data_IF_367276293039
#
_entry.id   IF_367276293039
#
_cell.length_a   1.000
_cell.length_b   1.000
_cell.length_c   1.000
_cell.angle_alpha   90.00
_cell.angle_beta   90.00
_cell.angle_gamma   90.00
#
_symmetry.space_group_name_H-M   'P 1'
#
loop_
_entity.id
_entity.type
_entity.pdbx_description
1 polymer ?
#
# COMPACT_ATOMS: atom_id res chain seq x y z
N UNK A 1 2.11 27.84 -4.60
CA UNK A 1 2.06 26.26 -4.60
C UNK A 1 0.86 25.80 -4.20
N UNK A 2 0.72 25.63 -2.75
CA UNK A 2 -0.66 25.45 -2.26
C UNK A 2 -1.85 25.32 -3.18
N UNK A 3 -2.01 26.94 -2.69
CA UNK A 3 -3.14 27.53 -3.68
C UNK A 3 -3.34 26.49 -5.14
N UNK A 4 -1.99 26.44 -6.16
CA UNK A 4 -1.90 26.10 -7.34
C UNK A 4 -2.32 24.33 -7.51
N UNK A 5 -2.21 23.79 -6.49
CA UNK A 5 -2.32 22.04 -6.22
C UNK A 5 -3.91 22.00 -6.32
N UNK A 6 -4.65 23.09 -5.45
CA UNK A 6 -5.69 23.07 -5.06
C UNK A 6 -7.01 23.31 -6.48
N UNK A 7 -6.12 24.14 -6.99
CA UNK A 7 -6.94 25.23 -8.52
C UNK A 7 -6.69 23.74 -9.45
N UNK A 8 -5.78 22.94 -9.58
CA UNK A 8 -6.14 22.11 -10.69
C UNK A 8 -6.11 20.52 -10.36
N UNK A 9 -6.45 20.38 -8.63
CA UNK A 9 -7.21 19.18 -8.44
C UNK A 9 -8.53 18.92 -9.15
N UNK A 10 -8.11 18.00 -9.82
CA UNK A 10 -9.58 17.28 -11.02
C UNK A 10 -10.36 16.06 -10.19
N UNK A 11 -11.01 15.74 -9.95
CA UNK A 11 -11.73 14.90 -8.96
C UNK A 11 -11.82 13.46 -10.00
N UNK A 12 -12.56 13.81 -11.08
CA UNK A 12 -12.10 12.81 -11.73
C UNK A 12 -11.21 11.95 -12.10
N UNK A 13 -9.88 12.48 -11.25
CA UNK A 13 -8.33 11.52 -11.52
C UNK A 13 -8.13 10.90 -10.78
N UNK A 14 -7.49 10.08 -10.77
CA UNK A 14 -6.90 9.26 -9.42
C UNK A 14 -5.74 10.26 -9.02
N UNK A 15 -5.90 10.47 -7.31
CA UNK A 15 -4.95 11.45 -6.86
C UNK A 15 -3.41 11.46 -6.83
N UNK A 16 -2.55 9.91 -6.78
CA UNK A 16 -1.58 9.84 -6.76
C UNK A 16 -0.94 9.69 -8.73
N UNK A 17 -2.12 10.22 -9.55
CA UNK A 17 -1.79 10.73 -11.03
C UNK A 17 -1.73 11.85 -11.19
N UNK A 18 -1.84 12.78 -10.13
CA UNK A 18 -2.70 14.42 -10.07
C UNK A 18 -0.81 15.34 -10.03
N UNK A 19 0.33 14.90 -9.51
CA UNK A 19 1.58 15.40 -9.22
C UNK A 19 1.43 16.05 -8.04
N UNK A 20 0.93 15.43 -7.00
CA UNK A 20 0.51 16.59 -6.01
C UNK A 20 1.84 16.12 -4.83
N UNK A 21 2.56 17.93 -5.08
CA UNK A 21 3.64 17.74 -3.83
C UNK A 21 3.74 17.94 -2.31
N UNK A 22 3.02 19.46 -2.72
CA UNK A 22 2.92 20.09 -1.05
C UNK A 22 2.18 19.81 -0.65
N UNK A 23 0.88 19.53 -1.08
CA UNK A 23 -0.43 19.12 -0.14
C UNK A 23 -0.09 18.39 0.87
N UNK A 24 0.73 16.62 0.40
CA UNK A 24 1.12 15.51 1.58
C UNK A 24 2.12 15.86 2.30
N UNK A 25 2.99 16.57 1.92
CA UNK A 25 3.93 17.43 2.40
C UNK A 25 3.55 18.18 3.81
N UNK A 26 2.60 19.04 3.25
CA UNK A 26 1.71 19.88 4.68
C UNK A 26 1.15 19.28 5.44
N UNK A 27 0.11 18.20 4.90
CA UNK A 27 -0.09 16.98 5.51
C UNK A 27 0.55 15.91 6.54
N UNK A 28 2.00 16.15 6.52
CA UNK A 28 2.84 15.48 7.31
C UNK A 28 3.39 16.59 7.83
N UNK A 29 4.12 17.64 8.23
CA UNK A 29 3.96 19.05 8.38
C UNK A 29 3.17 19.29 9.63
N UNK A 30 1.83 19.29 9.18
CA UNK A 30 0.52 19.45 9.97
C UNK A 30 0.69 18.42 10.94
N UNK A 31 0.62 17.19 10.68
CA UNK A 31 0.83 16.11 11.74
C UNK A 31 2.04 16.73 12.63
N UNK A 32 3.29 16.66 12.07
CA UNK A 32 4.10 17.30 12.78
C UNK A 32 4.40 18.38 14.51
N UNK A 33 3.39 19.10 13.52
CA UNK A 33 3.06 20.21 14.75
C UNK A 33 1.68 19.82 15.75
N UNK A 34 1.20 19.04 15.23
CA UNK A 34 0.06 17.92 16.25
C UNK A 34 0.53 17.16 17.23
N UNK A 35 2.22 16.71 16.98
CA UNK A 35 2.99 16.37 18.13
C UNK A 35 3.60 16.83 18.94
N UNK A 36 4.61 18.20 18.62
CA UNK A 36 5.22 19.17 19.23
C UNK A 36 4.00 19.84 20.33
N UNK A 37 2.74 19.89 20.11
CA UNK A 37 1.73 20.25 20.85
C UNK A 37 1.26 19.27 21.94
N UNK A 38 1.31 17.94 21.24
CA UNK A 38 1.00 16.85 22.15
C UNK A 38 2.36 16.67 23.63
N UNK A 39 3.84 17.02 22.50
CA UNK A 39 5.07 16.20 23.62
C UNK A 39 4.85 17.71 24.61
N UNK A 40 4.76 18.67 24.38
CA UNK A 40 5.39 20.04 25.04
C UNK A 40 4.05 20.63 25.52
N UNK A 41 2.83 20.92 25.15
CA UNK A 41 1.88 21.66 25.82
C UNK A 41 0.54 21.58 26.07
N UNK A 42 0.37 20.11 26.50
CA UNK A 42 -0.25 20.09 27.69
C UNK A 42 -1.48 18.73 27.22
N UNK A 43 -0.74 17.98 26.17
CA UNK A 43 -1.26 16.66 24.92
C UNK A 43 -2.44 17.48 24.10
N UNK A 44 -2.89 16.45 23.44
CA UNK A 44 -4.19 16.52 22.74
C UNK A 44 -4.79 15.51 23.44
N UNK A 45 -4.41 14.96 24.94
CA UNK A 45 -5.49 13.44 25.29
C UNK A 45 -6.01 14.52 26.60
N UNK A 46 -7.26 14.26 26.70
CA UNK A 46 -7.98 14.52 28.05
C UNK A 46 -7.94 13.47 28.88
N UNK A 47 -7.11 13.22 30.42
CA UNK A 47 -6.49 11.97 30.91
C UNK A 47 -7.72 11.62 32.06
N UNK A 48 -9.42 12.33 31.66
CA UNK A 48 -10.29 12.08 32.81
C UNK A 48 -11.80 10.73 31.92
N UNK A 49 -11.21 11.08 30.51
CA UNK A 49 -12.42 9.71 29.93
C UNK A 49 -12.03 8.42 30.69
N UNK A 50 -13.06 7.43 31.23
CA UNK A 50 -12.99 6.31 31.80
C UNK A 50 -12.80 5.24 30.27
N UNK A 51 -11.02 5.35 29.62
CA UNK A 51 -11.39 5.09 28.34
C UNK A 51 -9.76 4.84 27.69
N UNK A 52 -8.88 5.21 28.63
CA UNK A 52 -7.33 5.19 28.70
C UNK A 52 -6.44 4.73 27.31
N UNK A 53 -7.21 4.01 26.18
CA UNK A 53 -6.71 3.15 25.09
C UNK A 53 -6.87 3.65 23.83
N UNK A 54 -7.73 5.21 23.77
CA UNK A 54 -8.31 5.52 22.53
C UNK A 54 -7.11 6.30 21.47
N UNK A 55 -5.90 6.28 21.89
CA UNK A 55 -4.90 6.84 21.07
C UNK A 55 -4.09 6.38 20.34
N UNK A 56 -3.29 5.37 21.28
CA UNK A 56 -2.07 4.75 20.61
C UNK A 56 -2.44 3.91 19.98
N UNK A 57 -3.60 3.26 19.90
CA UNK A 57 -4.06 2.12 19.13
C UNK A 57 -4.58 2.43 17.47
N UNK A 58 -5.02 3.22 17.46
CA UNK A 58 -5.51 3.79 16.63
C UNK A 58 -4.42 4.82 15.35
N UNK A 59 -3.41 4.72 15.94
CA UNK A 59 -2.42 5.08 15.18
C UNK A 59 -1.42 4.08 14.17
N UNK A 60 -0.91 3.06 14.79
CA UNK A 60 -0.62 1.88 14.51
C UNK A 60 -1.78 0.79 13.77
N UNK A 61 -3.10 1.30 13.99
CA UNK A 61 -3.79 0.32 12.90
C UNK A 61 -4.05 0.97 11.85
N UNK A 62 -4.35 2.64 11.95
CA UNK A 62 -4.32 3.43 11.03
C UNK A 62 -3.10 2.83 10.05
N UNK A 63 -2.26 2.96 10.57
CA UNK A 63 -1.07 2.39 9.19
C UNK A 63 -0.91 1.28 8.73
N UNK A 64 -1.47 0.34 9.00
CA UNK A 64 -1.66 -0.75 8.99
C UNK A 64 -2.73 -1.04 7.53
N UNK A 65 -3.70 -0.27 8.18
CA UNK A 65 -5.23 -0.21 7.33
C UNK A 65 -4.75 0.32 5.96
N UNK A 66 -4.21 1.62 5.96
CA UNK A 66 -3.71 1.97 4.54
C UNK A 66 -3.22 1.26 3.88
N UNK A 67 -2.27 0.56 4.72
CA UNK A 67 -0.66 0.00 4.04
C UNK A 67 -1.40 -1.13 3.41
N UNK A 68 -2.29 -2.24 3.83
CA UNK A 68 -3.08 -3.54 3.22
C UNK A 68 -4.45 -3.38 2.88
N UNK A 69 -5.41 -2.50 2.98
CA UNK A 69 -6.73 -2.46 3.28
C UNK A 69 -6.84 -2.10 1.20
N UNK A 70 -7.52 -2.61 0.21
CA UNK A 70 -8.05 -2.15 -0.81
C UNK A 70 -9.66 -2.03 -0.89
N UNK A 71 -10.25 -2.64 0.44
CA UNK A 71 -11.53 -2.10 0.42
C UNK A 71 -11.90 -0.81 0.68
N UNK A 72 -11.18 -0.55 1.56
CA UNK A 72 -11.59 0.85 2.49
C UNK A 72 -11.18 1.94 1.36
N UNK A 73 -9.63 1.33 1.17
CA UNK A 73 -9.04 2.41 0.38
C UNK A 73 -8.73 1.79 -1.13
N UNK A 74 -9.61 2.04 -2.22
CA UNK A 74 -9.71 1.81 -3.18
C UNK A 74 -7.86 2.13 -4.26
N UNK A 75 -8.05 1.14 -5.08
CA UNK A 75 -6.59 1.42 -5.70
C UNK A 75 -6.87 2.28 -6.76
N UNK A 76 -7.83 2.90 -7.28
CA UNK A 76 -8.42 3.54 -8.06
C UNK A 76 -8.22 5.34 -7.46
N UNK A 77 -8.38 5.22 -6.58
CA UNK A 77 -8.41 6.70 -5.73
C UNK A 77 -6.45 6.66 -5.03
N UNK A 78 -6.23 5.48 -4.59
CA UNK A 78 -4.69 5.64 -3.66
C UNK A 78 -3.92 4.92 -4.03
N UNK A 79 -3.96 3.77 -5.60
CA UNK A 79 -2.97 3.53 -6.00
C UNK A 79 -2.94 1.70 -5.30
N UNK A 80 -2.47 1.31 -6.40
CA UNK A 80 -2.25 -0.57 -5.91
C UNK A 80 -1.34 -0.32 -4.58
N UNK A 81 -1.70 -1.42 -3.86
CA UNK A 81 -0.91 -2.06 -2.57
C UNK A 81 0.41 -2.40 -3.53
N UNK A 82 1.57 -2.70 -2.28
CA UNK A 82 2.76 -3.49 -3.11
C UNK A 82 2.67 -4.99 -3.60
N UNK A 83 1.39 -5.69 -2.84
CA UNK A 83 1.03 -7.16 -3.11
C UNK A 83 0.24 -6.53 -4.59
N UNK A 84 -0.73 -5.99 -4.81
CA UNK A 84 -1.32 -5.72 -5.80
C UNK A 84 -0.44 -5.61 -7.45
N UNK A 85 0.45 -4.52 -7.15
CA UNK A 85 1.41 -4.05 -8.04
C UNK A 85 2.24 -5.65 -8.44
N UNK A 86 2.64 -6.26 -7.32
CA UNK A 86 3.32 -7.42 -7.46
C UNK A 86 2.75 -8.55 -8.55
N UNK A 87 1.83 -8.57 -8.03
CA UNK A 87 0.52 -9.69 -8.67
C UNK A 87 -0.08 -8.62 -10.43
N UNK A 88 -0.42 -7.93 -10.14
CA UNK A 88 -0.14 -7.29 -11.59
C UNK A 88 0.93 -7.07 -12.57
N UNK A 89 1.83 -7.59 -11.90
CA UNK A 89 3.08 -7.93 -12.86
C UNK A 89 2.65 -9.02 -13.36
N UNK A 90 3.07 -9.98 -12.33
CA UNK A 90 3.21 -11.44 -12.57
C UNK A 90 2.36 -11.75 -13.85
N UNK A 91 0.85 -11.02 -13.37
CA UNK A 91 -0.35 -11.73 -14.39
C UNK A 91 0.39 -10.94 -15.89
N UNK A 92 0.70 -9.51 -16.05
CA UNK A 92 0.67 -9.04 -17.64
C UNK A 92 1.70 -9.57 -18.11
N UNK A 93 3.25 -10.61 -17.40
CA UNK A 93 4.25 -11.28 -18.05
C UNK A 93 3.48 -12.44 -18.62
N UNK A 94 2.47 -12.78 -17.58
CA UNK A 94 1.96 -14.25 -17.94
C UNK A 94 1.17 -14.43 -19.09
N UNK A 95 0.17 -13.36 -19.33
CA UNK A 95 -0.54 -13.19 -20.12
C UNK A 95 0.12 -12.93 -21.59
N UNK A 96 1.03 -11.71 -21.52
CA UNK A 96 1.69 -11.72 -22.55
C UNK A 96 2.57 -12.94 -23.01
N UNK A 97 3.35 -13.88 -22.43
CA UNK A 97 3.79 -15.49 -22.96
C UNK A 97 2.85 -16.10 -23.23
N UNK A 98 1.53 -16.19 -22.73
CA UNK A 98 0.69 -17.26 -23.21
C UNK A 98 0.16 -16.62 -25.00
N UNK A 99 0.09 -15.48 -24.79
CA UNK A 99 -0.13 -14.81 -26.50
C UNK A 99 0.87 -15.34 -27.50
N UNK A 100 2.09 -15.44 -27.12
CA UNK A 100 3.40 -15.67 -27.56
C UNK A 100 3.60 -17.37 -27.84
N UNK A 101 2.69 -18.11 -27.51
CA UNK A 101 2.03 -19.39 -27.56
C UNK A 101 3.32 -20.16 -26.71
N UNK A 102 3.86 -19.15 -25.24
CA UNK A 102 4.28 -20.43 -24.10
C UNK A 102 3.30 -21.10 -22.95
N UNK A 103 3.46 -22.25 -23.29
CA UNK A 103 2.52 -22.89 -22.02
C UNK A 103 2.79 -22.79 -20.95
N UNK A 104 2.00 -21.79 -20.39
CA UNK A 104 2.38 -21.02 -18.87
C UNK A 104 2.22 -22.60 -18.19
N UNK A 105 1.49 -23.99 -17.76
CA UNK A 105 1.44 -24.77 -16.72
C UNK A 105 2.62 -25.63 -16.97
N UNK A 106 3.42 -25.77 -17.80
CA UNK A 106 4.26 -26.49 -17.88
C UNK A 106 5.79 -26.32 -18.23
N UNK A 107 6.18 -24.46 -17.82
CA UNK A 107 7.63 -23.95 -18.31
C UNK A 107 8.12 -23.67 -16.78
N UNK A 108 9.27 -24.69 -17.11
CA UNK A 108 9.67 -24.89 -15.88
C UNK A 108 10.84 -23.43 -15.76
N UNK A 109 11.19 -22.70 -14.70
CA UNK A 109 12.17 -21.91 -14.33
C UNK A 109 13.52 -22.41 -14.19
N UNK A 110 14.29 -21.66 -14.07
CA UNK A 110 16.02 -22.20 -13.86
C UNK A 110 16.12 -22.66 -12.26
N UNK A 111 15.46 -22.29 -11.17
CA UNK A 111 15.50 -23.44 -10.13
C UNK A 111 14.61 -24.44 -10.24
N UNK A 112 14.35 -24.98 -11.27
CA UNK A 112 13.66 -26.14 -11.16
C UNK A 112 11.65 -25.96 -10.73
N UNK A 113 11.40 -24.90 -10.18
CA UNK A 113 10.53 -24.29 -10.26
C UNK A 113 9.47 -24.56 -11.17
N UNK A 114 8.26 -24.16 -11.19
CA UNK A 114 7.17 -23.43 -12.36
C UNK A 114 7.70 -22.40 -12.49
N UNK A 115 7.90 -21.20 -13.37
CA UNK A 115 8.24 -19.64 -13.96
C UNK A 115 6.74 -19.28 -13.62
N UNK A 116 5.93 -19.70 -14.35
CA UNK A 116 4.39 -18.61 -14.25
C UNK A 116 3.79 -19.25 -12.93
N UNK A 117 3.50 -20.68 -12.71
CA UNK A 117 2.53 -21.05 -11.60
C UNK A 117 2.86 -22.35 -10.69
N UNK A 118 2.57 -22.23 -9.40
CA UNK A 118 3.22 -23.54 -9.11
C UNK A 118 2.43 -23.38 -7.81
N UNK A 119 2.50 -24.00 -6.81
CA UNK A 119 1.22 -24.70 -5.70
C UNK A 119 2.00 -23.82 -4.22
N UNK A 120 0.86 -23.37 -3.78
CA UNK A 120 0.98 -22.70 -2.00
C UNK A 120 1.50 -23.61 -1.30
N UNK A 121 1.63 -24.05 -0.09
CA UNK A 121 2.02 -24.45 0.95
C UNK A 121 0.91 -25.56 1.39
N UNK A 122 -0.31 -25.33 1.03
CA UNK A 122 -1.55 -26.03 1.04
C UNK A 122 -2.11 -26.32 0.15
N UNK A 123 -1.50 -26.35 -1.64
CA UNK A 123 -1.58 -26.89 -2.30
C UNK A 123 -2.68 -26.17 -3.35
N UNK A 124 -2.90 -24.70 -3.17
CA UNK A 124 -3.37 -23.97 -4.27
C UNK A 124 -2.66 -23.41 -5.13
N UNK A 125 -3.14 -23.38 -6.58
CA UNK A 125 -2.75 -22.60 -7.47
C UNK A 125 -2.19 -21.32 -7.48
N UNK A 126 -0.95 -20.53 -7.33
CA UNK A 126 -0.11 -19.52 -6.96
C UNK A 126 0.26 -19.25 -8.26
N UNK A 127 0.99 -17.52 -8.44
CA UNK A 127 1.82 -16.75 -9.07
C UNK A 127 3.30 -17.67 -8.44
N UNK A 128 4.24 -17.86 -9.77
CA UNK A 128 5.69 -18.49 -9.33
C UNK A 128 6.64 -17.14 -8.97
N UNK A 129 7.67 -17.63 -8.60
CA UNK A 129 8.77 -16.66 -8.06
C UNK A 129 8.34 -15.70 -7.32
N UNK A 130 9.18 -14.56 -6.88
CA UNK A 130 9.12 -13.91 -5.98
C UNK A 130 7.96 -13.14 -5.15
N UNK A 131 6.75 -13.51 -6.74
CA UNK A 131 5.71 -12.91 -5.43
C UNK A 131 4.63 -14.22 -4.91
N UNK A 132 5.05 -14.77 -4.89
CA UNK A 132 4.62 -16.56 -4.07
C UNK A 132 4.26 -16.07 -2.75
N UNK A 133 5.11 -15.10 -1.83
CA UNK A 133 4.95 -14.47 -0.87
C UNK A 133 3.61 -13.64 -0.67
N UNK A 134 3.33 -13.11 -1.77
CA UNK A 134 1.56 -12.30 -2.27
C UNK A 134 0.67 -13.05 -2.34
N UNK A 135 0.83 -14.26 -2.14
CA UNK A 135 -0.61 -14.98 -2.88
C UNK A 135 -1.85 -15.01 -2.25
N UNK A 136 -1.88 -14.27 -0.49
CA UNK A 136 -3.14 -13.82 -0.34
C UNK A 136 -3.78 -12.84 -0.72
N UNK A 137 -3.48 -12.08 -2.12
CA UNK A 137 -4.06 -10.80 -2.67
C UNK A 137 -5.06 -11.30 -2.81
N UNK A 138 -6.64 -10.52 -3.17
CA UNK A 138 -7.65 -10.58 -3.15
C UNK A 138 -8.20 -9.14 -3.90
N UNK A 139 -8.17 -9.09 -5.27
CA UNK A 139 -8.65 -8.03 -5.78
C UNK A 139 -9.63 -8.06 -6.52
N UNK A 140 -10.58 -6.54 -7.41
CA UNK A 140 -11.48 -7.44 -7.86
C UNK A 140 -11.54 -7.89 -9.75
N UNK A 141 -10.32 -7.56 -9.71
CA UNK A 141 -10.06 -7.36 -11.30
C UNK A 141 -9.19 -9.32 -11.65
N UNK A 142 -9.02 -9.62 -10.42
CA UNK A 142 -8.05 -11.10 -10.31
C UNK A 142 -9.53 -12.04 -10.04
N UNK A 143 -9.89 -11.96 -9.06
CA UNK A 143 -10.96 -12.81 -8.73
C UNK A 143 -11.82 -13.55 -9.51
N UNK A 144 -12.18 -12.91 -10.37
CA UNK A 144 -12.88 -13.64 -11.65
C UNK A 144 -12.79 -15.07 -12.27
N UNK A 145 -10.49 -14.88 -11.97
CA UNK A 145 -9.99 -15.86 -12.90
C UNK A 145 -9.41 -17.05 -11.29
N UNK A 146 -9.87 -17.09 -10.33
CA UNK A 146 -9.72 -17.68 -9.20
C UNK A 146 -11.08 -18.75 -9.42
N UNK A 147 -10.67 -19.85 -9.43
CA UNK A 147 -11.46 -21.05 -8.94
C UNK A 147 -11.43 -21.50 -7.35
N UNK A 148 -12.40 -22.41 -7.10
CA UNK A 148 -12.17 -23.42 -5.60
C UNK A 148 -10.76 -23.66 -5.05
N UNK A 149 -9.53 -23.91 -5.80
CA UNK A 149 -8.39 -24.54 -5.43
C UNK A 149 -7.38 -23.26 -5.92
N UNK A 150 -7.86 -21.53 -6.25
CA UNK A 150 -6.68 -20.82 -6.55
C UNK A 150 -6.94 -20.56 -7.98
N UNK A 151 -6.02 -19.89 -8.67
CA UNK A 151 -5.62 -20.02 -9.92
C UNK A 151 -6.18 -21.11 -11.01
N UNK A 152 -7.65 -20.49 -11.73
CA UNK A 152 -8.03 -21.57 -12.80
C UNK A 152 -7.33 -21.57 -14.07
N UNK A 153 -6.55 -22.38 -14.38
CA UNK A 153 -6.04 -22.62 -15.52
C UNK A 153 -6.69 -22.81 -16.94
N UNK A 154 -7.91 -23.11 -16.77
CA UNK A 154 -8.71 -23.12 -18.03
C UNK A 154 -9.54 -21.41 -18.37
N UNK A 155 -9.75 -21.29 -17.15
CA UNK A 155 -9.88 -19.18 -17.36
C UNK A 155 -8.95 -18.37 -17.62
N UNK A 156 -7.73 -18.94 -17.30
CA UNK A 156 -6.65 -18.13 -17.43
C UNK A 156 -6.47 -18.14 -19.39
N UNK A 157 -7.02 -19.14 -19.85
CA UNK A 157 -6.44 -19.62 -21.04
C UNK A 157 -7.51 -18.88 -21.86
N UNK A 158 -8.93 -18.92 -21.64
CA UNK A 158 -9.77 -18.24 -22.40
C UNK A 158 -10.38 -17.41 -21.67
N UNK A 159 -10.73 -16.42 -20.26
CA UNK A 159 -11.35 -15.85 -20.35
C UNK A 159 -11.01 -14.40 -19.53
N UNK A 160 -9.77 -14.34 -19.77
CA UNK A 160 -9.09 -12.81 -19.44
C UNK A 160 -9.67 -11.25 -20.44
N UNK A 161 -9.79 -10.93 -20.03
CA UNK A 161 -10.42 -9.11 -20.39
C UNK A 161 -9.42 -8.12 -20.81
N UNK A 162 -9.78 -7.60 -21.84
CA UNK A 162 -8.69 -6.40 -21.92
C UNK A 162 -8.59 -5.29 -21.10
N UNK A 163 -10.08 -5.26 -20.08
CA UNK A 163 -9.66 -3.99 -19.01
C UNK A 163 -8.92 -4.43 -17.77
N UNK A 164 -8.83 -6.04 -17.25
CA UNK A 164 -8.17 -6.39 -16.75
C UNK A 164 -6.98 -6.17 -16.97
N UNK A 165 -6.27 -6.55 -18.32
CA UNK A 165 -5.13 -6.46 -18.57
C UNK A 165 -4.91 -4.86 -18.65
N UNK A 166 -5.41 -4.01 -18.95
CA UNK A 166 -5.11 -2.51 -18.97
C UNK A 166 -5.22 -2.34 -17.55
N UNK A 167 -5.43 -2.51 -16.41
CA UNK A 167 -5.08 -2.40 -15.29
C UNK A 167 -4.03 -2.72 -14.65
N UNK A 168 -4.21 -4.37 -14.87
CA UNK A 168 -2.78 -4.73 -14.51
C UNK A 168 -1.57 -3.98 -15.04
N UNK A 169 -1.56 -3.56 -16.41
CA UNK A 169 -0.21 -2.52 -17.01
C UNK A 169 -0.15 -1.73 -16.25
N UNK A 170 -1.42 -0.49 -15.45
CA UNK A 170 -1.17 0.45 -14.97
C UNK A 170 -0.81 0.60 -13.65
N UNK A 171 -1.29 -0.55 -12.81
CA UNK A 171 -0.45 -0.81 -11.73
C UNK A 171 0.78 -1.22 -11.06
N UNK A 172 1.20 -2.24 -12.26
CA UNK A 172 2.18 -2.53 -12.39
C UNK A 172 3.46 -1.33 -12.53
N UNK A 173 2.89 -0.55 -13.70
CA UNK A 173 3.95 1.11 -14.40
C UNK A 173 3.88 2.15 -12.41
N UNK A 174 2.79 2.43 -11.96
CA UNK A 174 2.34 2.79 -11.20
C UNK A 174 2.83 1.88 -9.63
N UNK A 175 4.02 1.47 -9.55
CA UNK A 175 4.49 0.64 -8.59
C UNK A 175 4.66 1.05 -7.28
N UNK A 176 4.77 1.23 -6.00
CA UNK A 176 4.45 2.49 -4.84
C UNK A 176 5.85 2.26 -4.09
N UNK A 177 7.17 2.64 -5.22
CA UNK A 177 8.43 3.06 -4.77
C UNK A 177 8.80 4.52 -5.21
N UNK A 178 9.46 4.79 -4.28
CA UNK A 178 9.80 6.07 -4.59
C UNK A 178 10.62 6.67 -3.15
N UNK A 179 11.71 8.21 -3.90
CA UNK A 179 12.66 8.62 -2.66
C UNK A 179 11.90 9.77 -1.63
N UNK A 180 13.10 10.04 -1.14
CA UNK A 180 12.81 11.89 -0.39
C UNK A 180 12.55 13.08 -1.25
N UNK A 181 12.94 12.77 -2.26
CA UNK A 181 12.59 14.12 -3.49
C UNK A 181 12.06 13.42 -4.47
N UNK A 182 11.04 12.81 -4.13
CA UNK A 182 9.78 12.51 -5.07
C UNK A 182 10.10 11.75 -6.22
N UNK A 183 11.32 11.08 -6.28
CA UNK A 183 11.64 10.38 -7.73
C UNK A 183 11.42 9.46 -7.20
N UNK A 184 10.09 8.47 -8.63
CA UNK A 184 9.75 7.67 -8.85
C UNK A 184 11.06 6.38 -9.24
N UNK A 185 10.92 4.97 -8.83
CA UNK A 185 11.44 4.03 -9.18
C UNK A 185 12.34 3.52 -8.48
N UNK A 186 13.37 2.79 -8.56
CA UNK A 186 14.49 1.68 -7.66
C UNK A 186 15.13 2.70 -7.33
N UNK A 187 16.26 2.23 -5.77
CA UNK A 187 17.07 3.18 -5.62
C UNK A 187 17.90 3.56 -5.91
N UNK A 188 18.46 3.19 -7.47
CA UNK A 188 19.30 3.12 -8.33
C UNK A 188 18.98 3.52 -9.40
N UNK A 189 17.86 4.27 -9.76
CA UNK A 189 17.28 5.02 -11.07
C UNK A 189 18.05 6.14 -11.10
N UNK A 190 17.87 6.47 -12.06
CA UNK A 190 18.30 8.09 -12.65
C UNK A 190 16.37 9.40 -12.08
N UNK A 191 17.24 10.28 -11.70
CA UNK A 191 15.64 11.08 -11.97
C UNK A 191 15.18 11.65 -12.70
N UNK A 192 14.40 10.46 -12.90
CA UNK A 192 13.03 10.72 -14.40
C UNK A 192 11.86 11.25 -13.65
N UNK A 193 11.11 10.10 -13.27
CA UNK A 193 9.60 10.23 -12.82
C UNK A 193 9.34 11.03 -11.59
N UNK A 194 8.53 11.60 -11.62
CA UNK A 194 8.14 12.09 -9.56
C UNK A 194 6.89 11.27 -9.53
N UNK A 195 7.09 10.50 -8.95
CA UNK A 195 6.27 9.29 -8.01
C UNK A 195 6.49 8.89 -7.02
N UNK A 196 5.41 9.28 -6.40
CA UNK A 196 5.41 8.56 -4.79
C UNK A 196 4.13 8.34 -4.26
N UNK A 197 3.51 6.92 -3.87
CA UNK A 197 1.87 6.33 -3.89
C UNK A 197 1.65 6.97 -2.55
N UNK A 198 0.50 7.64 -2.35
CA UNK A 198 0.12 8.11 -0.98
C UNK A 198 0.07 7.42 0.24
N UNK A 199 -0.33 5.95 -0.34
CA UNK A 199 0.18 4.94 1.06
C UNK A 199 1.25 5.18 1.37
N UNK A 200 2.60 5.21 1.14
CA UNK A 200 3.66 5.43 1.94
C UNK A 200 3.75 7.02 2.45
N UNK A 201 3.28 7.65 1.81
CA UNK A 201 3.18 9.21 2.90
C UNK A 201 2.15 8.37 4.17
N UNK A 202 0.95 8.06 3.93
CA UNK A 202 -0.04 8.07 4.98
C UNK A 202 0.71 7.34 6.33
N UNK A 203 1.09 6.09 5.55
CA UNK A 203 1.71 4.88 6.49
C UNK A 203 2.68 5.38 7.50
N UNK A 204 3.58 6.13 6.86
CA UNK A 204 4.95 6.42 7.55
C UNK A 204 4.41 7.47 8.02
N UNK A 205 3.74 8.32 7.63
CA UNK A 205 3.54 9.65 8.94
C UNK A 205 2.47 9.05 9.87
N UNK A 206 1.36 8.51 10.08
CA UNK A 206 1.06 7.83 10.95
C UNK A 206 1.65 6.60 11.84
N UNK A 207 2.46 6.35 11.38
CA UNK A 207 3.74 5.16 12.32
C UNK A 207 4.27 6.21 13.51
N UNK A 208 4.79 7.24 13.30
CA UNK A 208 5.82 8.32 13.90
C UNK A 208 4.62 8.81 14.47
N UNK A 209 3.99 8.94 14.11
CA UNK A 209 2.57 9.76 15.27
C UNK A 209 2.28 9.02 16.25
N UNK A 210 1.94 7.80 15.62
CA UNK A 210 1.72 6.60 16.62
C UNK A 210 2.59 6.27 18.00
N UNK A 211 3.81 6.36 17.20
CA UNK A 211 5.03 5.95 18.27
C UNK A 211 5.48 7.59 19.14
N UNK A 212 4.89 8.53 18.55
CA UNK A 212 5.25 9.56 19.44
C UNK A 212 4.12 10.04 20.59
N UNK A 213 2.71 9.58 20.45
CA UNK A 213 1.74 9.44 21.30
C UNK A 213 2.21 8.37 22.13
N UNK A 214 2.43 7.43 21.65
CA UNK A 214 2.65 6.51 22.87
C UNK A 214 3.98 7.01 23.97
N UNK A 215 5.18 7.62 23.49
CA UNK A 215 6.16 8.00 24.35
C UNK A 215 5.76 9.29 25.53
N UNK A 216 4.55 9.80 24.77
CA UNK A 216 3.89 10.78 25.44
C UNK A 216 3.24 10.53 26.57
N UNK A 217 1.77 9.09 25.61
CA UNK A 217 0.72 8.66 26.75
C UNK A 217 2.16 8.29 28.13
N UNK A 218 3.14 7.23 28.22
CA UNK A 218 3.95 6.95 28.91
C UNK A 218 4.36 7.68 29.82
N UNK A 219 4.96 9.00 29.35
CA UNK A 219 5.48 10.37 29.74
C UNK A 219 4.28 11.00 31.07
N UNK A 220 3.39 11.15 30.18
CA UNK A 220 2.33 11.42 31.41
C UNK A 220 1.76 10.68 32.14
N UNK A 221 1.75 9.59 32.00
CA UNK A 221 1.11 8.25 32.79
C UNK A 221 1.91 8.31 33.96
N UNK A 222 3.46 8.40 33.57
CA UNK A 222 4.18 8.05 35.30
C UNK A 222 4.41 9.80 35.71
N UNK A 223 4.17 10.95 34.98
CA UNK A 223 3.51 12.43 35.92
C UNK A 223 2.34 12.06 36.69
N UNK A 224 1.31 11.97 36.18
CA UNK A 224 0.66 10.91 37.21
C UNK A 224 0.27 10.65 38.07
N UNK A 225 0.55 8.98 38.17
CA UNK A 225 0.91 8.28 39.40
C UNK A 225 2.08 9.07 40.53
N UNK A 226 2.86 9.93 40.28
CA UNK A 226 3.70 10.88 40.93
C UNK A 226 3.12 11.98 41.83
N UNK A 227 2.01 12.32 40.87
CA UNK A 227 0.86 13.31 42.22
C UNK A 227 -0.02 12.63 42.75
N UNK A 228 -0.53 11.76 42.35
CA UNK A 228 -1.61 10.77 43.09
C UNK A 228 -0.80 10.53 44.28
N UNK A 229 0.75 10.40 44.95
CA UNK A 229 1.33 9.49 46.08
C UNK A 229 1.91 10.43 47.20
N UNK A 230 0.91 12.04 47.01
CA UNK A 230 0.91 13.09 48.04
C UNK A 230 0.12 13.75 48.28
#
# INVERSE_FOLDING_TARGET
MNLFEVAHFVPEKPMYEQGLILLPHLATLGAFLLVFKALYFGGVYDTWAPGGGDGLYPGFIACCFVWFNNTAYPSEFYGPTGPEASQAQAFTFLVRDQRLGANVGSAQGPTGLGKYLMRSPTGEVIFGGETMRFWDLRAPWLEPLRGPNGLDLSRLKKDIQPWQERRSAEYMTHAPLGSLNSVGGVATEINAVNYVSPRSWLATSHFVLGFFFFVGHLWHGKGSCSCSRI
#
